data_IF_217677604855
#
_entry.id   IF_217677604855
#
_cell.length_a   1.000
_cell.length_b   1.000
_cell.length_c   1.000
_cell.angle_alpha   90.00
_cell.angle_beta   90.00
_cell.angle_gamma   90.00
#
_symmetry.space_group_name_H-M   'P 1'
#
loop_
_entity.id
_entity.type
_entity.pdbx_description
1 polymer ?
#
# COMPACT_ATOMS: atom_id res chain seq x y z
N UNK A 1 18.70 -1.29 -9.65
CA UNK A 1 18.26 -0.47 -9.82
C UNK A 1 17.33 -0.49 -9.53
N UNK A 2 16.63 0.68 -8.74
CA UNK A 2 15.16 0.88 -8.16
C UNK A 2 14.22 1.32 -9.65
N UNK A 3 13.51 0.88 -8.95
CA UNK A 3 12.40 1.71 -9.72
C UNK A 3 11.22 2.54 -8.85
N UNK A 4 10.68 3.86 -9.88
CA UNK A 4 10.25 4.44 -9.50
C UNK A 4 8.41 4.12 -8.64
N UNK A 5 8.29 4.27 -7.55
CA UNK A 5 7.05 4.16 -7.16
C UNK A 5 5.65 4.86 -7.19
N UNK A 6 4.76 4.40 -7.84
CA UNK A 6 3.56 5.82 -7.91
C UNK A 6 2.41 5.55 -7.05
N UNK A 7 1.90 5.61 -6.87
CA UNK A 7 1.09 5.96 -5.41
C UNK A 7 -0.40 6.07 -5.45
N UNK A 8 -1.74 5.63 -5.93
CA UNK A 8 -2.68 5.84 -6.56
C UNK A 8 -3.74 6.92 -5.19
N UNK A 9 -4.36 7.83 -5.39
CA UNK A 9 -5.15 8.15 -4.67
C UNK A 9 -5.35 7.43 -3.60
N UNK A 10 -6.04 6.68 -4.10
CA UNK A 10 -7.06 5.09 -3.18
C UNK A 10 -6.27 4.82 -2.25
N UNK A 11 -4.94 4.19 -1.88
CA UNK A 11 -4.05 4.03 -0.93
C UNK A 11 -4.40 5.43 -0.01
N UNK A 12 -4.17 6.68 -0.44
CA UNK A 12 -4.32 7.46 0.54
C UNK A 12 -5.64 7.84 1.45
N UNK A 13 -7.00 7.62 0.68
CA UNK A 13 -8.07 7.39 0.98
C UNK A 13 -8.06 6.35 2.06
N UNK A 14 -7.77 5.42 1.90
CA UNK A 14 -8.11 3.80 2.23
C UNK A 14 -7.27 3.99 3.75
N UNK A 15 -6.29 4.46 3.95
CA UNK A 15 -5.10 4.63 4.81
C UNK A 15 -5.98 5.70 5.79
N UNK A 16 -6.39 6.99 5.31
CA UNK A 16 -7.18 8.06 5.82
C UNK A 16 -8.71 7.40 6.76
N UNK A 17 -9.54 6.82 6.17
CA UNK A 17 -10.51 5.90 6.74
C UNK A 17 -10.36 5.03 7.50
N UNK A 18 -9.40 4.35 7.65
CA UNK A 18 -8.93 3.35 8.53
C UNK A 18 -8.78 4.28 9.73
N UNK A 19 -7.41 5.39 10.00
CA UNK A 19 -7.18 5.74 10.61
C UNK A 19 -8.14 6.94 11.69
N UNK A 20 -9.14 7.56 10.61
CA UNK A 20 -10.46 8.02 11.11
C UNK A 20 -11.42 7.01 11.59
N UNK A 21 -11.97 6.30 11.55
CA UNK A 21 -12.34 5.00 12.34
C UNK A 21 -11.76 4.93 13.59
N UNK A 22 -10.62 4.76 14.00
CA UNK A 22 -9.70 3.52 14.77
C UNK A 22 -9.78 5.04 15.71
N UNK A 23 -9.49 6.55 15.75
CA UNK A 23 -9.32 8.05 16.19
C UNK A 23 -10.86 8.34 17.41
N UNK A 24 -11.85 7.45 16.26
CA UNK A 24 -13.18 7.49 16.87
C UNK A 24 -13.77 6.56 17.63
N UNK A 25 -12.91 5.56 17.60
CA UNK A 25 -13.17 4.27 18.26
C UNK A 25 -12.21 4.50 19.68
N UNK A 26 -11.04 5.10 19.76
CA UNK A 26 -9.41 4.89 20.32
C UNK A 26 -9.29 6.77 20.61
N UNK A 27 -10.37 7.04 21.80
CA UNK A 27 -9.94 8.26 22.40
C UNK A 27 -8.27 9.03 22.98
N UNK A 28 -7.63 7.87 22.77
CA UNK A 28 -6.48 8.00 23.21
C UNK A 28 -5.73 8.06 22.14
N UNK A 29 -5.48 7.28 20.58
CA UNK A 29 -5.05 7.61 19.89
C UNK A 29 -5.31 9.30 19.63
N UNK A 30 -3.81 9.89 19.32
CA UNK A 30 -4.02 11.35 18.95
C UNK A 30 -3.61 11.51 16.96
N UNK A 31 -3.87 12.72 16.32
CA UNK A 31 -3.95 13.12 14.99
C UNK A 31 -2.09 12.99 15.26
N UNK A 32 -1.66 13.35 16.05
CA UNK A 32 0.15 13.15 15.46
C UNK A 32 0.55 11.74 15.41
N UNK A 33 0.30 11.17 16.38
CA UNK A 33 1.05 9.74 16.16
C UNK A 33 0.25 8.96 14.54
N UNK A 34 -0.93 9.19 14.58
CA UNK A 34 -1.67 8.73 12.94
C UNK A 34 -0.91 9.14 12.18
N UNK A 35 -0.51 10.34 11.74
CA UNK A 35 0.15 10.66 10.81
C UNK A 35 1.73 10.45 10.72
N UNK A 36 2.20 10.04 12.12
CA UNK A 36 3.61 9.54 12.01
C UNK A 36 3.51 8.32 11.63
N UNK A 37 2.47 7.72 11.62
CA UNK A 37 2.39 5.73 11.14
C UNK A 37 1.86 6.08 9.61
N UNK A 38 0.93 7.28 9.04
CA UNK A 38 1.19 6.98 7.56
C UNK A 38 2.31 7.82 6.87
N UNK A 39 3.42 8.57 7.56
CA UNK A 39 4.29 9.08 6.69
C UNK A 39 5.01 7.73 6.28
N UNK A 40 5.36 6.77 7.81
CA UNK A 40 5.98 5.82 7.77
C UNK A 40 5.78 4.37 6.95
N UNK A 41 4.32 4.41 6.82
CA UNK A 41 3.92 3.61 5.58
C UNK A 41 4.28 3.71 4.65
N UNK A 42 3.94 5.33 4.18
CA UNK A 42 4.32 5.85 2.52
C UNK A 42 5.68 5.84 2.54
N UNK A 43 6.75 5.84 3.48
CA UNK A 43 8.11 5.69 3.51
C UNK A 43 8.62 4.49 2.90
N UNK A 44 7.92 3.59 3.73
CA UNK A 44 8.22 2.19 3.07
C UNK A 44 7.33 1.61 1.97
N UNK A 45 6.57 1.49 1.49
CA UNK A 45 6.28 2.16 -0.18
C UNK A 45 7.00 2.11 -1.31
N UNK A 46 7.69 3.51 -0.90
CA UNK A 46 8.96 4.07 -1.70
C UNK A 46 10.10 2.91 -1.87
N UNK A 47 10.32 1.85 -1.00
CA UNK A 47 11.42 1.22 -0.84
C UNK A 47 11.02 0.25 -2.10
N UNK A 48 9.35 -0.49 -2.05
CA UNK A 48 8.86 -1.25 -2.93
C UNK A 48 9.37 -0.89 -4.01
N UNK A 49 9.69 0.10 -4.90
CA UNK A 49 10.67 -0.19 -6.12
C UNK A 49 12.24 -0.59 -6.12
N UNK A 50 12.79 -0.91 -5.44
CA UNK A 50 13.78 -1.65 -4.79
C UNK A 50 13.68 -2.86 -4.95
N UNK A 51 12.49 -3.44 -4.04
CA UNK A 51 12.14 -4.84 -3.54
C UNK A 51 10.98 -5.52 -4.99
N UNK A 52 10.19 -4.79 -5.54
CA UNK A 52 9.37 -5.32 -6.23
C UNK A 52 10.14 -6.37 -7.94
N UNK A 53 10.94 -6.17 -8.11
CA UNK A 53 11.46 -6.37 -9.16
C UNK A 53 11.74 -8.04 -8.86
N UNK A 54 12.06 -7.98 -7.79
CA UNK A 54 12.77 -9.59 -7.53
C UNK A 54 11.90 -10.41 -6.48
N UNK A 55 10.89 -9.65 -6.22
CA UNK A 55 10.01 -9.71 -5.12
C UNK A 55 8.35 -10.17 -5.80
N UNK A 56 8.27 -11.75 -5.99
CA UNK A 56 7.26 -12.23 -6.63
C UNK A 56 5.87 -12.89 -5.49
N UNK A 57 5.89 -11.98 -4.58
CA UNK A 57 4.44 -12.64 -3.87
C UNK A 57 3.09 -12.01 -4.41
N UNK A 58 2.65 -13.08 -4.28
CA UNK A 58 0.89 -13.56 -5.04
C UNK A 58 0.17 -12.96 -3.46
N UNK A 59 -0.96 -12.87 -4.25
CA UNK A 59 -2.10 -12.11 -2.83
C UNK A 59 -2.85 -13.08 -3.08
N UNK A 60 -3.35 -13.68 -1.83
CA UNK A 60 -4.42 -15.11 -1.47
C UNK A 60 -6.10 -13.55 -1.47
N UNK A 61 -5.58 -12.30 -1.76
CA UNK A 61 -7.49 -11.84 -1.82
C UNK A 61 -7.76 -11.82 -2.77
N UNK A 62 -9.18 -13.00 -2.99
CA UNK A 62 -9.61 -12.75 -4.43
C UNK A 62 -9.78 -11.61 -5.21
N UNK A 63 -10.48 -10.08 -4.59
CA UNK A 63 -10.55 -9.25 -5.08
C UNK A 63 -9.32 -8.89 -6.00
N UNK A 64 -7.74 -9.00 -5.40
CA UNK A 64 -6.70 -9.06 -5.80
C UNK A 64 -6.14 -9.50 -6.87
N UNK A 65 -6.38 -10.91 -6.75
CA UNK A 65 -6.34 -12.37 -7.37
C UNK A 65 -6.91 -11.78 -8.92
N UNK A 66 -7.98 -11.13 -9.10
CA UNK A 66 -9.13 -11.04 -10.29
C UNK A 66 -8.40 -9.64 -10.72
N UNK A 67 -7.94 -8.82 -10.04
CA UNK A 67 -7.23 -7.61 -10.42
C UNK A 67 -5.74 -7.61 -11.23
N UNK A 68 -5.47 -8.78 -10.76
CA UNK A 68 -3.77 -9.22 -10.38
C UNK A 68 -2.77 -8.45 -10.47
N UNK A 69 -3.30 -8.34 -8.64
CA UNK A 69 -2.45 -7.50 -7.85
C UNK A 69 -1.47 -8.40 -7.29
N UNK A 70 -0.15 -8.00 -7.14
CA UNK A 70 1.06 -8.33 -6.22
C UNK A 70 0.78 -7.58 -4.82
N UNK A 71 1.12 -8.68 -3.64
CA UNK A 71 1.05 -8.40 -2.04
C UNK A 71 2.08 -7.93 -1.51
N UNK A 72 2.10 -6.47 -1.07
CA UNK A 72 3.17 -5.94 0.00
C UNK A 72 2.88 -5.79 1.67
N UNK A 73 3.12 -6.21 2.44
CA UNK A 73 2.80 -6.37 3.47
C UNK A 73 3.57 -5.47 4.23
N UNK A 74 2.97 -4.30 5.27
CA UNK A 74 3.74 -3.30 5.95
C UNK A 74 2.90 -3.17 7.04
N UNK A 75 3.37 -3.21 8.61
CA UNK A 75 2.60 -2.83 9.37
C UNK A 75 1.32 -3.22 10.05
N UNK A 76 0.75 -4.13 9.51
CA UNK A 76 -0.63 -4.60 9.44
C UNK A 76 -1.41 -4.14 8.79
N UNK A 77 -0.69 -3.87 6.95
CA UNK A 77 -1.55 -3.18 6.22
C UNK A 77 -0.94 -4.00 5.25
N UNK A 78 -2.04 -4.41 4.21
CA UNK A 78 -1.32 -5.44 2.98
C UNK A 78 -1.52 -3.98 1.68
N UNK A 79 -0.56 -4.11 0.71
CA UNK A 79 -0.45 -3.19 -0.52
C UNK A 79 -0.98 -3.65 -1.70
N UNK A 80 -1.55 -3.50 -2.66
CA UNK A 80 -2.00 -3.91 -3.62
C UNK A 80 -1.08 -3.42 -4.75
N UNK A 81 0.10 -3.78 -5.43
CA UNK A 81 0.42 -3.16 -6.45
C UNK A 81 0.89 -4.43 -7.98
N UNK A 82 1.11 -3.33 -8.81
CA UNK A 82 1.57 -3.91 -10.29
C UNK A 82 2.86 -3.28 -10.38
N UNK A 83 3.18 -3.90 -11.43
CA UNK A 83 4.88 -3.35 -12.22
C UNK A 83 4.25 -3.35 -13.38
N UNK A 84 4.07 -1.72 -14.25
CA UNK A 84 3.34 -1.62 -15.39
C UNK A 84 4.65 -0.38 -16.19
N UNK A 85 4.51 -0.68 -17.25
CA UNK A 85 5.18 0.04 -18.21
C UNK A 85 4.36 1.35 -19.28
N UNK A 86 5.51 2.45 -18.90
CA UNK A 86 5.18 3.48 -18.87
C UNK A 86 4.85 3.77 -20.20
N UNK A 87 4.69 4.94 -21.06
CA UNK A 87 4.77 4.56 -22.93
C UNK A 87 6.03 5.04 -22.88
N UNK A 88 7.20 5.78 -22.30
CA UNK A 88 8.48 5.74 -22.55
C UNK A 88 9.23 4.48 -22.66
N UNK A 89 8.78 3.06 -22.31
CA UNK A 89 9.19 1.93 -22.06
C UNK A 89 9.85 1.55 -20.78
N UNK A 90 9.88 2.67 -19.90
CA UNK A 90 10.31 2.26 -18.26
C UNK A 90 9.04 1.57 -17.33
N UNK A 91 9.79 0.69 -16.60
CA UNK A 91 8.84 0.30 -16.06
C UNK A 91 8.81 0.59 -14.37
N UNK A 92 7.28 1.05 -13.93
CA UNK A 92 6.85 1.39 -12.53
C UNK A 92 6.32 0.85 -11.71
N UNK A 93 6.04 0.78 -10.57
CA UNK A 93 5.83 0.24 -9.48
C UNK A 93 4.35 1.09 -9.22
N UNK A 94 3.09 0.54 -9.18
CA UNK A 94 2.13 1.29 -9.46
C UNK A 94 1.40 0.96 -7.92
N UNK A 95 1.02 1.23 -6.74
CA UNK A 95 0.43 0.56 -6.04
C UNK A 95 -1.14 1.40 -5.77
N UNK A 96 -1.91 0.26 -6.19
CA UNK A 96 -3.29 0.66 -6.35
C UNK A 96 -4.40 1.02 -4.79
N UNK A 97 -4.23 -0.39 -4.46
CA UNK A 97 -5.24 -0.09 -2.69
C UNK A 97 -4.49 -0.54 -1.62
N UNK A 98 -4.39 -0.11 -0.41
CA UNK A 98 -4.61 -0.87 0.84
C UNK A 98 -5.35 -1.57 1.38
N UNK A 99 -5.07 -2.23 2.42
CA UNK A 99 -6.12 -3.17 3.28
C UNK A 99 -5.28 -3.40 4.60
N UNK A 100 -6.36 -3.34 5.52
CA UNK A 100 -5.71 -3.65 7.13
C UNK A 100 -6.42 -5.32 7.21
N UNK A 101 -4.90 -5.93 7.72
CA UNK A 101 -5.16 -7.32 7.24
C UNK A 101 -6.22 -7.79 8.18
N UNK A 102 -6.66 -7.29 9.50
CA UNK A 102 -8.20 -7.82 9.85
C UNK A 102 -9.36 -7.74 8.86
N UNK A 103 -9.15 -6.93 7.61
CA UNK A 103 -9.72 -7.23 6.55
C UNK A 103 -9.73 -8.04 5.23
N UNK A 104 -8.60 -8.34 5.67
CA UNK A 104 -8.18 -9.16 4.49
C UNK A 104 -7.86 -10.45 4.52
N UNK A 105 -9.05 -11.07 3.43
CA UNK A 105 -9.23 -12.57 3.32
C UNK A 105 -9.08 -12.96 1.61
#
# INVERSE_FOLDING_TARGET
MSLEVRIEDEVFLDLVEFYEYNLKKHPTLDEATVLKKEQRLINELKKLGTYAPTDHKQTRHLPWVQKGYKDYYIDGFHFGYKIETIPSGEKVVVVYEACHELLFY
#
